data_IF_317916568623
#
_entry.id   IF_317916568623
#
_cell.length_a   1.000
_cell.length_b   1.000
_cell.length_c   1.000
_cell.angle_alpha   90.00
_cell.angle_beta   90.00
_cell.angle_gamma   90.00
#
_symmetry.space_group_name_H-M   'P 1'
#
loop_
_entity.id
_entity.type
_entity.pdbx_description
1 polymer ?
#
# COMPACT_ATOMS: atom_id res chain seq x y z
N UNK A 1 54.24 25.44 -9.66
CA UNK A 1 55.26 25.26 -8.67
C UNK A 1 54.89 23.95 -7.78
N UNK A 2 55.71 22.88 -8.47
CA UNK A 2 56.38 21.80 -7.64
C UNK A 2 55.55 21.23 -6.49
N UNK A 3 55.56 20.12 -6.54
CA UNK A 3 56.66 18.54 -6.75
C UNK A 3 55.37 17.66 -6.27
N UNK A 4 55.28 16.17 -6.57
CA UNK A 4 55.35 15.05 -6.71
C UNK A 4 56.13 14.47 -5.65
N UNK A 5 55.59 13.42 -5.55
CA UNK A 5 56.34 12.62 -4.80
C UNK A 5 55.74 11.03 -4.57
N UNK A 6 56.34 10.04 -5.86
CA UNK A 6 55.53 8.77 -5.50
C UNK A 6 56.68 8.12 -5.28
N UNK A 7 55.99 6.80 -4.12
CA UNK A 7 56.85 5.90 -3.19
C UNK A 7 56.32 4.42 -3.72
N UNK A 8 56.95 3.62 -4.69
CA UNK A 8 57.04 2.33 -4.84
C UNK A 8 58.05 1.03 -3.39
N UNK A 9 57.17 0.22 -3.18
CA UNK A 9 58.18 -0.88 -2.43
C UNK A 9 56.99 -1.85 -2.31
N UNK A 10 57.53 -2.95 -3.15
CA UNK A 10 58.50 -4.00 -3.29
C UNK A 10 57.96 -5.22 -2.44
N UNK A 11 57.89 -6.23 -3.01
CA UNK A 11 57.06 -7.71 -2.64
C UNK A 11 58.26 -8.32 -1.38
N UNK A 12 57.78 -9.35 -1.04
CA UNK A 12 58.33 -10.20 -0.45
C UNK A 12 57.81 -11.46 -0.28
N UNK A 13 58.79 -12.77 -0.73
CA UNK A 13 57.82 -13.82 -1.14
C UNK A 13 58.77 -14.88 -0.05
N UNK A 14 58.37 -15.65 1.07
CA UNK A 14 59.38 -16.30 1.78
C UNK A 14 58.61 -17.71 1.75
N UNK A 15 59.25 -18.64 0.68
CA UNK A 15 59.07 -19.75 0.78
C UNK A 15 59.86 -20.69 2.14
N UNK A 16 58.86 -20.91 2.64
CA UNK A 16 59.48 -22.16 3.86
C UNK A 16 59.20 -23.90 3.58
N UNK A 17 59.97 -24.54 3.70
CA UNK A 17 60.32 -25.68 3.07
C UNK A 17 59.74 -26.81 4.11
N UNK A 18 59.45 -28.23 3.02
CA UNK A 18 58.59 -29.44 4.14
C UNK A 18 60.30 -30.06 4.97
N UNK A 19 59.58 -30.32 6.07
CA UNK A 19 60.19 -31.44 6.75
C UNK A 19 59.39 -32.59 7.56
N UNK A 20 59.62 -33.83 6.50
CA UNK A 20 59.04 -35.25 7.20
C UNK A 20 59.45 -36.05 8.24
N UNK A 21 59.23 -36.81 9.22
CA UNK A 21 59.22 -37.09 10.31
C UNK A 21 58.26 -38.57 10.78
N UNK A 22 58.35 -39.60 9.79
CA UNK A 22 58.28 -40.73 9.74
C UNK A 22 58.17 -40.96 11.34
N UNK A 23 57.26 -41.20 12.37
CA UNK A 23 57.23 -42.57 13.13
C UNK A 23 56.04 -43.65 12.92
N UNK A 24 56.25 -44.45 12.86
CA UNK A 24 55.56 -45.88 13.11
C UNK A 24 54.76 -46.10 14.24
N UNK A 25 53.47 -46.01 14.68
CA UNK A 25 53.11 -46.95 16.32
C UNK A 25 51.90 -47.36 15.92
N UNK A 26 51.64 -48.81 15.71
CA UNK A 26 50.45 -49.67 15.47
C UNK A 26 49.49 -49.36 16.92
N UNK A 27 48.73 -49.29 16.79
CA UNK A 27 47.41 -49.69 18.09
C UNK A 27 45.89 -49.33 17.09
N UNK A 28 44.92 -50.57 17.13
CA UNK A 28 43.43 -51.14 17.16
C UNK A 28 42.55 -49.96 16.72
N UNK A 29 41.92 -50.56 15.41
CA UNK A 29 40.45 -49.94 15.45
C UNK A 29 39.74 -49.53 16.06
N UNK A 30 38.98 -48.83 16.44
CA UNK A 30 38.10 -48.64 16.83
C UNK A 30 37.16 -47.38 15.67
N UNK A 31 36.19 -48.08 15.46
CA UNK A 31 35.59 -47.69 14.71
C UNK A 31 34.26 -46.33 14.30
N UNK A 32 35.09 -45.04 14.71
CA UNK A 32 34.21 -44.21 14.34
C UNK A 32 33.37 -43.84 13.10
N UNK A 33 32.20 -43.94 13.58
CA UNK A 33 31.11 -43.78 11.99
C UNK A 33 32.00 -42.12 12.16
N UNK A 34 32.69 -41.68 10.67
CA UNK A 34 32.96 -40.41 10.27
C UNK A 34 31.40 -40.26 10.02
N UNK A 35 30.67 -38.82 10.30
CA UNK A 35 29.99 -37.82 10.08
C UNK A 35 30.80 -37.38 8.57
N UNK A 36 30.58 -37.39 7.56
CA UNK A 36 30.83 -36.54 6.50
C UNK A 36 30.35 -35.30 6.68
N UNK A 37 30.96 -34.54 6.42
CA UNK A 37 30.64 -32.73 6.89
C UNK A 37 29.41 -32.75 5.81
N UNK A 38 28.14 -32.36 6.24
CA UNK A 38 27.29 -31.88 4.92
C UNK A 38 27.96 -30.68 4.22
N UNK A 39 27.83 -31.12 3.14
CA UNK A 39 28.10 -29.98 2.08
C UNK A 39 26.91 -29.00 2.03
N UNK A 40 27.49 -27.56 2.66
CA UNK A 40 26.90 -26.46 2.76
C UNK A 40 25.74 -26.36 1.65
N UNK A 41 24.40 -26.41 2.00
CA UNK A 41 23.11 -26.54 1.50
C UNK A 41 23.44 -24.79 0.89
N UNK A 42 23.12 -25.01 -0.42
CA UNK A 42 23.37 -23.74 -1.39
C UNK A 42 21.88 -23.04 -0.95
N UNK A 43 22.29 -21.53 -0.17
CA UNK A 43 20.95 -20.70 0.86
C UNK A 43 20.36 -20.37 -1.05
N UNK A 44 19.44 -20.31 -1.46
CA UNK A 44 18.70 -19.40 -2.07
C UNK A 44 17.88 -18.06 -1.45
N UNK A 45 18.10 -16.81 -2.03
CA UNK A 45 17.46 -15.72 -1.63
C UNK A 45 16.67 -15.05 -2.53
N UNK A 46 15.38 -14.81 -2.32
CA UNK A 46 14.39 -14.07 -2.56
C UNK A 46 14.28 -12.82 -2.28
N UNK A 47 14.19 -12.19 -3.44
CA UNK A 47 14.06 -10.63 -3.12
C UNK A 47 12.79 -10.27 -2.93
N UNK A 48 11.83 -9.65 -1.98
CA UNK A 48 10.75 -8.96 -1.33
C UNK A 48 10.88 -7.76 -1.36
N UNK A 49 9.79 -7.06 -2.27
CA UNK A 49 9.89 -5.66 -2.29
C UNK A 49 8.31 -5.01 -2.04
N UNK A 50 8.01 -4.54 -1.04
CA UNK A 50 6.57 -3.69 -0.46
C UNK A 50 6.74 -2.68 -0.33
N UNK A 51 5.50 -1.80 0.22
CA UNK A 51 5.28 -0.28 0.20
C UNK A 51 5.37 -0.59 1.56
N UNK A 52 5.72 -1.45 2.27
CA UNK A 52 5.63 -2.05 3.82
C UNK A 52 7.44 -1.54 4.37
N UNK A 53 7.91 -0.70 3.91
CA UNK A 53 9.14 -0.17 4.53
C UNK A 53 9.32 1.06 5.28
N UNK A 54 10.56 0.93 5.55
CA UNK A 54 11.35 2.66 6.73
C UNK A 54 9.93 3.08 7.83
N UNK A 55 9.13 3.84 7.51
CA UNK A 55 8.28 4.19 9.09
C UNK A 55 6.93 3.72 8.79
N UNK A 56 6.23 2.57 7.72
CA UNK A 56 5.39 2.67 7.73
C UNK A 56 4.90 1.74 8.89
N UNK A 57 3.96 1.55 9.57
CA UNK A 57 3.19 1.21 10.17
C UNK A 57 3.45 -0.47 10.37
N UNK A 58 3.65 -0.90 9.27
CA UNK A 58 3.71 -2.40 9.36
C UNK A 58 5.05 -3.29 8.75
N UNK A 59 6.30 -2.07 8.74
CA UNK A 59 7.31 -2.44 8.41
C UNK A 59 8.00 -3.15 9.71
N UNK A 60 7.90 -3.28 10.92
CA UNK A 60 8.29 -3.76 12.16
C UNK A 60 7.71 -5.66 12.27
N UNK A 61 6.48 -5.47 11.72
CA UNK A 61 5.58 -6.46 11.53
C UNK A 61 6.19 -7.92 10.24
N UNK A 62 6.50 -6.90 9.51
CA UNK A 62 6.71 -7.14 7.97
C UNK A 62 8.24 -8.19 8.19
N UNK A 63 8.90 -7.81 9.09
CA UNK A 63 10.23 -8.02 9.63
C UNK A 63 10.18 -9.12 10.50
N UNK A 64 9.63 -9.55 11.41
CA UNK A 64 9.54 -10.18 12.33
C UNK A 64 8.43 -11.66 11.52
N UNK A 65 7.74 -11.76 10.60
CA UNK A 65 7.40 -12.25 9.70
C UNK A 65 8.02 -12.82 9.14
N UNK A 66 9.22 -12.29 8.44
CA UNK A 66 10.52 -12.71 7.28
C UNK A 66 11.40 -13.88 8.32
N UNK A 67 11.70 -12.86 9.46
CA UNK A 67 12.45 -13.78 10.34
C UNK A 67 12.13 -15.03 10.97
N UNK A 68 10.68 -15.43 10.89
CA UNK A 68 10.24 -16.45 11.11
C UNK A 68 10.12 -17.24 9.86
N UNK A 69 10.04 -17.00 8.70
CA UNK A 69 9.90 -17.58 7.72
C UNK A 69 11.33 -18.12 7.42
N UNK A 70 12.33 -17.61 7.51
CA UNK A 70 13.72 -17.73 7.71
C UNK A 70 14.32 -18.89 8.60
N UNK A 71 13.41 -18.92 9.98
CA UNK A 71 13.92 -20.01 10.91
C UNK A 71 13.12 -21.54 10.57
N UNK A 72 12.12 -21.04 10.10
CA UNK A 72 11.45 -22.59 9.38
C UNK A 72 11.84 -22.81 8.17
N UNK A 73 12.48 -21.98 7.44
CA UNK A 73 12.88 -22.47 6.26
C UNK A 73 14.10 -22.03 5.72
N UNK A 74 15.54 -22.82 6.51
CA UNK A 74 16.56 -22.65 7.20
C UNK A 74 17.47 -22.01 5.25
N UNK A 75 17.30 -23.20 4.31
CA UNK A 75 17.70 -22.54 3.19
C UNK A 75 17.43 -21.55 2.36
N UNK A 76 16.37 -20.71 2.91
CA UNK A 76 15.73 -19.90 2.08
C UNK A 76 15.82 -18.56 2.59
N UNK A 77 16.52 -17.29 2.09
CA UNK A 77 16.82 -16.20 3.01
C UNK A 77 15.87 -15.04 2.13
N UNK A 78 15.56 -13.95 2.64
CA UNK A 78 14.46 -13.03 1.95
C UNK A 78 15.36 -11.61 2.07
N UNK A 79 16.20 -10.99 1.13
CA UNK A 79 16.03 -9.87 0.54
C UNK A 79 15.17 -8.73 0.93
N UNK A 80 14.67 -7.75 2.10
CA UNK A 80 13.63 -7.10 1.85
C UNK A 80 14.01 -5.65 1.51
N UNK A 81 13.64 -5.29 0.22
CA UNK A 81 14.24 -4.30 -0.13
C UNK A 81 12.62 -2.93 -0.21
N UNK A 82 11.69 -3.87 0.70
CA UNK A 82 10.77 -2.80 0.44
C UNK A 82 10.66 -0.72 1.45
N UNK A 83 10.04 -0.24 0.77
CA UNK A 83 10.23 1.38 0.84
C UNK A 83 9.12 1.83 0.97
N UNK A 84 8.75 3.04 1.85
CA UNK A 84 7.77 3.78 1.97
C UNK A 84 7.49 4.74 1.34
N UNK A 85 6.27 5.39 1.47
CA UNK A 85 5.86 6.41 0.87
C UNK A 85 5.77 6.52 -0.88
N UNK A 86 5.67 7.35 -1.53
CA UNK A 86 6.06 8.26 -3.14
C UNK A 86 6.93 7.43 -3.72
N UNK A 87 7.83 7.13 -3.14
CA UNK A 87 9.07 6.60 -3.80
C UNK A 87 8.97 5.14 -3.96
N UNK A 88 8.10 4.40 -3.37
CA UNK A 88 8.08 2.93 -3.75
C UNK A 88 7.58 2.71 -5.22
N UNK A 89 6.36 3.01 -5.61
CA UNK A 89 6.17 2.65 -7.04
C UNK A 89 7.07 3.22 -8.15
N UNK A 90 7.55 4.85 -8.29
CA UNK A 90 8.55 4.73 -8.89
C UNK A 90 9.56 3.73 -9.26
N UNK A 91 10.42 3.64 -8.18
CA UNK A 91 11.70 2.77 -7.54
C UNK A 91 11.26 1.21 -8.27
N UNK A 92 9.71 0.67 -7.62
CA UNK A 92 9.34 -0.39 -8.29
C UNK A 92 9.33 -0.40 -10.23
N UNK A 93 8.69 0.70 -10.71
CA UNK A 93 9.00 1.10 -12.40
C UNK A 93 10.14 0.60 -12.45
N UNK A 94 10.83 1.70 -12.37
CA UNK A 94 12.10 2.12 -12.36
C UNK A 94 12.94 -0.22 -12.46
N UNK A 95 12.76 -0.43 -11.51
CA UNK A 95 13.18 -2.33 -11.93
C UNK A 95 12.67 -3.41 -12.31
N UNK A 96 11.70 -2.94 -13.28
CA UNK A 96 10.86 -4.07 -13.92
C UNK A 96 11.43 -3.31 -15.68
N UNK A 97 11.64 -1.72 -15.72
CA UNK A 97 12.24 -1.14 -16.55
C UNK A 97 13.80 -1.61 -16.84
N UNK A 98 14.65 -1.71 -16.11
CA UNK A 98 16.03 -2.52 -15.94
C UNK A 98 15.89 -3.60 -16.04
N UNK A 99 14.94 -4.44 -15.57
CA UNK A 99 15.35 -6.33 -15.82
C UNK A 99 16.15 -6.49 -14.50
N UNK A 100 15.31 -5.76 -13.51
CA UNK A 100 15.95 -6.00 -12.31
C UNK A 100 14.82 -6.29 -11.07
N UNK A 101 13.79 -6.86 -11.96
CA UNK A 101 12.59 -6.95 -11.02
C UNK A 101 12.92 -7.29 -9.61
N UNK A 102 12.47 -7.50 -8.53
CA UNK A 102 11.98 -8.17 -7.17
C UNK A 102 10.99 -9.85 -8.20
N UNK A 103 11.72 -10.55 -6.73
CA UNK A 103 10.82 -11.82 -6.90
C UNK A 103 9.52 -11.57 -6.67
N UNK A 104 9.43 -11.45 -5.39
CA UNK A 104 7.90 -11.22 -5.09
C UNK A 104 7.41 -9.56 -4.53
N UNK A 105 6.76 -8.96 -4.79
CA UNK A 105 6.61 -7.92 -4.76
C UNK A 105 4.89 -7.46 -4.35
N UNK A 106 4.45 -6.82 -3.69
CA UNK A 106 3.54 -5.86 -3.09
C UNK A 106 2.82 -4.65 -3.98
N UNK A 107 1.79 -4.96 -4.68
CA UNK A 107 1.30 -4.02 -5.64
C UNK A 107 -0.29 -3.36 -5.25
N UNK A 108 -0.57 -2.31 -5.25
CA UNK A 108 -2.43 -2.05 -5.48
C UNK A 108 -2.74 -2.68 -6.74
N UNK A 109 -3.83 -3.04 -6.91
CA UNK A 109 -4.75 -3.35 -8.47
C UNK A 109 -4.89 -1.95 -8.85
N UNK A 110 -5.17 -2.45 -10.40
CA UNK A 110 -5.18 -1.39 -11.59
C UNK A 110 -4.04 -1.38 -12.30
N UNK A 111 -4.33 -0.54 -13.01
CA UNK A 111 -3.16 0.09 -14.47
C UNK A 111 -1.95 -0.63 -14.38
N UNK A 112 -1.15 0.03 -13.34
CA UNK A 112 0.63 -0.54 -13.03
C UNK A 112 0.87 -2.31 -13.02
N UNK A 113 0.21 -2.99 -12.55
CA UNK A 113 -0.13 -4.46 -12.17
C UNK A 113 -0.60 -5.20 -14.38
N UNK A 114 -1.46 -4.21 -14.55
CA UNK A 114 -2.09 -4.94 -15.53
C UNK A 114 -1.04 -4.02 -17.00
N UNK A 115 -0.05 -3.70 -16.35
CA UNK A 115 0.63 -3.25 -17.98
C UNK A 115 2.00 -4.08 -17.67
N UNK A 116 2.14 -4.79 -16.48
CA UNK A 116 2.91 -5.51 -15.78
C UNK A 116 2.81 -6.87 -16.67
N UNK A 117 1.41 -7.34 -16.78
CA UNK A 117 0.93 -8.48 -16.93
C UNK A 117 0.93 -8.54 -18.39
N UNK A 118 0.78 -7.50 -18.97
CA UNK A 118 0.66 -7.45 -20.12
C UNK A 118 2.18 -7.37 -21.14
N UNK A 119 3.00 -7.35 -20.32
CA UNK A 119 4.52 -6.68 -20.80
C UNK A 119 4.97 -8.64 -20.37
N UNK A 120 4.45 -9.38 -19.88
CA UNK A 120 4.33 -10.69 -19.53
C UNK A 120 5.59 -10.96 -18.01
N UNK A 121 5.50 -9.71 -17.82
CA UNK A 121 6.47 -9.72 -16.10
C UNK A 121 5.79 -10.05 -14.64
N UNK A 122 4.88 -10.86 -15.18
CA UNK A 122 3.88 -11.25 -13.69
C UNK A 122 3.26 -12.65 -13.76
N UNK A 123 3.95 -13.75 -12.82
CA UNK A 123 3.51 -14.99 -12.95
C UNK A 123 1.81 -14.87 -12.99
N UNK A 124 1.14 -16.39 -13.44
CA UNK A 124 0.12 -16.56 -13.74
C UNK A 124 -0.09 -17.82 -12.67
N UNK A 125 -0.90 -17.30 -11.57
CA UNK A 125 -1.02 -18.50 -10.53
C UNK A 125 -2.12 -19.15 -10.81
N UNK A 126 -3.19 -19.13 -11.37
CA UNK A 126 -4.27 -19.70 -11.33
C UNK A 126 -4.07 -21.57 -11.29
N UNK A 127 -3.17 -22.03 -12.11
CA UNK A 127 -3.60 -23.50 -12.24
C UNK A 127 -2.71 -23.72 -10.26
N UNK A 128 -1.62 -22.59 -9.78
CA UNK A 128 -1.40 -23.14 -8.41
C UNK A 128 -2.13 -22.63 -7.46
N UNK A 129 -3.52 -22.11 -7.24
CA UNK A 129 -4.43 -21.57 -6.48
C UNK A 129 -5.58 -22.85 -7.25
N UNK A 130 -5.71 -23.40 -8.23
CA UNK A 130 -6.82 -24.97 -8.30
C UNK A 130 -5.69 -25.41 -7.72
N UNK A 131 -4.52 -26.32 -7.87
CA UNK A 131 -4.15 -27.45 -7.23
C UNK A 131 -4.33 -27.29 -5.33
N UNK A 132 -3.93 -25.75 -5.22
CA UNK A 132 -4.12 -25.84 -3.65
C UNK A 132 -5.52 -25.00 -3.37
N UNK A 133 -6.55 -25.56 -3.03
CA UNK A 133 -7.90 -25.28 -3.10
C UNK A 133 -7.72 -24.82 -1.61
N UNK A 134 -6.97 -25.79 -0.44
CA UNK A 134 -7.21 -24.82 0.82
C UNK A 134 -6.59 -23.64 1.34
N UNK A 135 -5.30 -23.24 0.48
CA UNK A 135 -5.59 -21.89 0.34
C UNK A 135 -6.13 -20.89 -0.33
N UNK A 136 -6.93 -20.99 -1.77
CA UNK A 136 -7.56 -20.61 -2.12
C UNK A 136 -8.79 -20.20 -1.71
N UNK A 137 -9.18 -21.23 -0.99
CA UNK A 137 -10.47 -20.79 -0.55
C UNK A 137 -10.50 -20.35 1.15
N UNK A 138 -8.99 -20.05 1.67
CA UNK A 138 -9.25 -19.34 2.55
C UNK A 138 -9.74 -17.79 2.67
N UNK A 139 -9.49 -17.45 1.58
CA UNK A 139 -10.03 -15.83 0.87
C UNK A 139 -11.18 -15.80 0.60
N UNK A 140 -11.56 -14.72 1.00
CA UNK A 140 -13.41 -14.37 0.45
C UNK A 140 -13.08 -14.46 -1.52
N UNK A 141 -13.83 -15.11 -1.94
CA UNK A 141 -14.43 -15.31 -3.29
C UNK A 141 -14.29 -14.31 -4.09
N UNK A 142 -14.90 -12.95 -3.70
CA UNK A 142 -15.21 -11.52 -3.90
C UNK A 142 -13.87 -10.92 -4.33
N UNK A 143 -12.46 -10.98 -3.17
CA UNK A 143 -11.58 -10.77 -3.39
C UNK A 143 -10.47 -10.36 -4.46
N UNK A 144 -10.40 -11.81 -5.39
CA UNK A 144 -9.86 -12.17 -6.13
C UNK A 144 -9.85 -11.31 -7.48
N UNK A 145 -11.35 -10.75 -7.77
CA UNK A 145 -11.89 -10.12 -8.61
C UNK A 145 -10.93 -9.32 -9.55
N UNK A 146 -10.36 -8.15 -8.46
CA UNK A 146 -9.12 -7.47 -8.10
C UNK A 146 -8.21 -7.21 -8.83
N UNK A 147 -7.56 -9.33 -8.67
CA UNK A 147 -5.98 -9.98 -9.43
C UNK A 147 -6.61 -10.35 -9.91
N UNK A 148 -7.86 -10.56 -10.72
CA UNK A 148 -7.95 -11.24 -12.05
C UNK A 148 -8.02 -10.52 -13.52
N UNK A 149 -6.93 -10.76 -14.25
CA UNK A 149 -6.77 -10.26 -15.58
C UNK A 149 -7.45 -11.50 -17.06
N UNK A 150 -8.30 -11.56 -17.68
CA UNK A 150 -8.55 -12.05 -18.74
C UNK A 150 -8.52 -13.69 -18.43
N UNK A 151 -9.74 -13.56 -17.45
CA UNK A 151 -10.21 -15.13 -16.68
C UNK A 151 -8.42 -15.82 -15.90
N UNK A 152 -7.40 -15.15 -15.49
CA UNK A 152 -5.94 -15.45 -14.75
C UNK A 152 -6.06 -15.06 -13.59
N UNK A 153 -5.77 -15.41 -13.15
CA UNK A 153 -5.05 -15.02 -11.47
C UNK A 153 -3.75 -14.61 -11.31
N UNK A 154 -3.42 -13.46 -10.89
CA UNK A 154 -2.32 -13.11 -10.96
C UNK A 154 -1.55 -12.82 -9.83
N UNK A 155 -2.50 -12.45 -8.49
CA UNK A 155 -1.98 -12.00 -6.78
C UNK A 155 -3.13 -12.69 -6.27
N UNK A 156 -1.96 -12.27 -4.95
CA UNK A 156 -3.15 -12.76 -3.92
C UNK A 156 -3.47 -11.41 -3.10
N UNK A 157 -5.26 -11.25 -2.99
CA UNK A 157 -5.57 -9.78 -2.55
C UNK A 157 -5.59 -10.17 -1.23
N UNK A 158 -4.40 -10.27 -0.20
CA UNK A 158 -4.13 -10.38 0.81
C UNK A 158 -5.09 -8.99 1.84
N UNK A 159 -4.38 -7.73 1.69
CA UNK A 159 -4.68 -6.76 2.40
C UNK A 159 -6.20 -6.04 1.93
N UNK A 160 -6.97 -5.62 3.10
CA UNK A 160 -8.34 -5.24 2.65
C UNK A 160 -8.01 -3.64 2.95
N UNK A 161 -8.28 -2.77 2.31
CA UNK A 161 -8.54 -1.44 2.65
C UNK A 161 -9.75 -0.42 2.39
N UNK A 162 -10.19 0.83 3.24
CA UNK A 162 -10.89 1.46 2.90
C UNK A 162 -11.13 2.61 3.46
N UNK A 163 -11.74 3.51 3.02
CA UNK A 163 -11.64 5.08 2.88
C UNK A 163 -12.50 5.84 3.29
N UNK A 164 -12.20 6.67 4.34
CA UNK A 164 -12.99 7.71 5.11
C UNK A 164 -12.93 9.00 5.55
N UNK A 165 -13.70 9.78 6.45
CA UNK A 165 -12.96 10.74 7.33
C UNK A 165 -12.53 10.57 8.44
N UNK A 166 -11.34 10.71 8.76
CA UNK A 166 -11.38 10.83 10.42
C UNK A 166 -11.61 12.07 10.87
N UNK A 167 -12.28 11.76 12.38
CA UNK A 167 -12.47 13.71 13.14
C UNK A 167 -12.19 13.26 14.37
N UNK A 168 -11.54 14.23 14.86
CA UNK A 168 -10.89 14.60 16.52
C UNK A 168 -12.49 14.90 17.06
N UNK A 169 -12.64 14.09 18.09
CA UNK A 169 -13.91 14.31 18.68
C UNK A 169 -13.48 15.26 19.80
N UNK A 170 -12.32 15.31 20.56
CA UNK A 170 -11.86 16.25 21.46
C UNK A 170 -12.12 18.17 20.76
N UNK A 171 -12.01 18.19 19.87
CA UNK A 171 -12.26 19.65 18.87
C UNK A 171 -13.15 19.51 18.37
N UNK A 172 -14.34 18.37 18.32
CA UNK A 172 -15.74 18.47 17.56
C UNK A 172 -16.52 18.81 19.25
N UNK A 173 -16.11 18.21 20.71
CA UNK A 173 -16.46 18.98 21.58
C UNK A 173 -16.22 19.80 22.07
N UNK A 174 -15.23 20.35 21.82
CA UNK A 174 -14.86 21.29 22.63
C UNK A 174 -15.52 22.77 22.09
N UNK A 175 -15.41 22.96 20.48
CA UNK A 175 -15.96 23.94 19.79
C UNK A 175 -17.58 24.03 20.00
N UNK A 176 -18.13 22.25 20.44
CA UNK A 176 -19.82 22.12 19.97
C UNK A 176 -20.18 22.31 18.38
N UNK A 177 -19.08 21.88 17.91
CA UNK A 177 -19.26 21.16 16.66
C UNK A 177 -19.97 19.92 16.21
N UNK A 178 -21.41 20.28 15.37
CA UNK A 178 -22.11 18.85 15.27
C UNK A 178 -20.82 18.01 14.55
N UNK A 179 -20.71 16.46 14.62
CA UNK A 179 -20.51 16.02 13.56
C UNK A 179 -21.10 15.39 12.05
N UNK A 180 -20.37 15.95 10.73
CA UNK A 180 -21.10 16.29 9.43
C UNK A 180 -21.57 15.05 9.09
N UNK A 181 -23.07 14.58 8.50
CA UNK A 181 -23.62 13.87 8.09
C UNK A 181 -23.99 13.70 6.70
N UNK A 182 -23.73 15.16 6.29
CA UNK A 182 -23.98 15.63 4.75
C UNK A 182 -23.21 16.67 3.96
N UNK A 183 -23.36 17.39 3.03
CA UNK A 183 -22.14 18.37 2.69
C UNK A 183 -22.32 19.55 3.10
N UNK A 184 -23.69 19.73 3.37
CA UNK A 184 -24.12 21.14 3.76
C UNK A 184 -24.07 21.36 5.73
N UNK A 185 -23.75 20.05 6.57
CA UNK A 185 -22.97 20.07 7.53
C UNK A 185 -21.66 20.43 7.80
N UNK A 186 -21.14 19.52 6.91
CA UNK A 186 -19.55 19.76 6.44
C UNK A 186 -19.43 21.05 6.50
N UNK A 187 -20.05 22.23 5.40
CA UNK A 187 -19.80 23.58 5.28
C UNK A 187 -20.10 23.86 6.99
N UNK A 188 -20.95 23.86 7.49
CA UNK A 188 -21.04 24.25 8.83
C UNK A 188 -19.93 24.02 9.88
N UNK A 189 -19.43 22.90 9.93
CA UNK A 189 -18.45 22.82 10.62
C UNK A 189 -17.20 22.71 10.38
N UNK A 190 -16.62 23.18 9.21
CA UNK A 190 -15.40 24.19 8.42
C UNK A 190 -15.72 25.68 8.54
N UNK A 191 -16.98 25.79 9.06
CA UNK A 191 -17.25 27.26 9.44
C UNK A 191 -17.00 28.07 10.61
N UNK A 192 -17.54 26.91 11.44
CA UNK A 192 -17.27 26.75 12.98
C UNK A 192 -15.72 26.79 13.86
N UNK A 193 -15.18 25.75 12.58
CA UNK A 193 -13.94 25.56 12.85
C UNK A 193 -12.67 26.78 12.42
N UNK A 194 -12.86 27.52 11.60
CA UNK A 194 -12.10 28.24 11.13
C UNK A 194 -12.22 29.71 11.96
N UNK A 195 -13.71 29.99 12.66
CA UNK A 195 -13.86 31.31 13.64
C UNK A 195 -13.33 30.72 14.90
N UNK A 196 -12.73 29.86 15.47
CA UNK A 196 -12.03 29.41 16.23
C UNK A 196 -10.42 29.09 15.81
N UNK A 197 -10.13 29.34 14.82
CA UNK A 197 -8.61 29.05 14.22
C UNK A 197 -8.31 27.90 14.15
N UNK A 198 -8.93 27.53 13.92
CA UNK A 198 -8.57 25.26 13.65
C UNK A 198 -9.14 25.40 12.34
N UNK A 199 -7.71 24.29 11.34
CA UNK A 199 -7.81 23.93 10.55
C UNK A 199 -9.41 23.02 10.30
N UNK A 200 -10.02 23.01 9.17
CA UNK A 200 -11.32 22.64 9.02
C UNK A 200 -10.76 21.05 8.94
N UNK A 201 -9.50 20.75 7.89
CA UNK A 201 -9.56 19.66 6.62
C UNK A 201 -7.61 19.42 6.70
N UNK A 202 -7.28 18.78 7.27
CA UNK A 202 -5.57 18.49 7.16
C UNK A 202 -5.90 18.13 5.36
N UNK A 203 -4.76 19.05 4.22
CA UNK A 203 -5.34 18.65 2.99
C UNK A 203 -4.01 18.83 2.64
N UNK A 204 -3.39 18.35 1.65
CA UNK A 204 -2.41 18.86 0.64
C UNK A 204 -2.38 17.88 -0.98
N UNK A 205 -1.94 18.79 -1.23
CA UNK A 205 -1.91 18.76 -3.34
C UNK A 205 -0.87 17.44 -3.67
N UNK A 206 -1.48 16.20 -2.75
CA UNK A 206 -0.90 15.35 -3.49
C UNK A 206 -1.19 13.88 -3.71
N UNK A 207 -0.58 12.28 -4.00
CA UNK A 207 -1.30 11.64 -4.59
C UNK A 207 -2.60 10.94 -2.91
N UNK A 208 -2.07 11.43 -1.56
CA UNK A 208 -2.57 10.80 -0.52
C UNK A 208 -3.69 12.34 -0.18
N UNK A 209 -3.13 13.47 -0.92
CA UNK A 209 -4.48 14.28 -0.46
C UNK A 209 -5.40 14.00 -1.51
N UNK A 210 -5.45 12.81 -2.46
CA UNK A 210 -6.33 12.75 -3.52
C UNK A 210 -7.26 12.24 -2.25
N UNK A 211 -7.50 11.55 -1.63
CA UNK A 211 -8.69 10.67 -0.90
C UNK A 211 -9.58 11.47 -0.77
N UNK A 212 -9.45 12.83 -0.24
CA UNK A 212 -11.01 13.63 -0.03
C UNK A 212 -11.53 13.60 -1.48
N UNK A 213 -10.77 13.92 -2.68
CA UNK A 213 -11.34 13.79 -4.23
C UNK A 213 -12.08 12.43 -4.44
N UNK A 214 -11.65 11.06 -4.13
CA UNK A 214 -11.82 10.11 -4.34
C UNK A 214 -13.27 9.57 -3.70
N UNK A 215 -13.12 10.37 -2.33
CA UNK A 215 -14.37 9.96 -1.42
C UNK A 215 -15.83 10.64 -2.14
N UNK A 216 -15.19 12.07 -2.37
CA UNK A 216 -16.30 13.07 -3.73
C UNK A 216 -17.06 12.24 -4.65
N UNK A 217 -16.35 11.54 -5.35
CA UNK A 217 -16.29 10.82 -6.77
C UNK A 217 -17.19 9.67 -6.12
N UNK A 218 -17.06 9.07 -5.08
CA UNK A 218 -17.63 7.95 -4.70
C UNK A 218 -19.18 8.01 -4.73
N UNK A 219 -19.14 8.98 -3.48
CA UNK A 219 -20.45 10.08 -2.76
C UNK A 219 -21.29 10.67 -4.44
N UNK A 220 -20.55 11.09 -5.11
CA UNK A 220 -21.74 11.49 -5.89
C UNK A 220 -21.83 9.84 -7.39
N UNK A 221 -20.98 9.46 -7.86
CA UNK A 221 -21.48 8.33 -8.92
C UNK A 221 -21.37 7.50 -8.13
N UNK A 222 -21.68 6.87 -7.34
CA UNK A 222 -21.78 5.32 -6.25
C UNK A 222 -20.91 4.06 -7.75
N UNK A 223 -20.70 3.12 -7.22
CA UNK A 223 -20.61 1.80 -7.56
C UNK A 223 -19.98 2.09 -8.92
N UNK A 224 -21.58 2.06 -9.59
CA UNK A 224 -21.48 2.37 -11.65
C UNK A 224 -20.84 3.74 -11.82
N UNK A 225 -20.82 4.82 -11.17
CA UNK A 225 -20.47 5.96 -11.64
C UNK A 225 -18.50 6.15 -11.35
N UNK A 226 -18.30 5.53 -10.69
CA UNK A 226 -16.52 5.17 -10.37
C UNK A 226 -16.02 3.98 -11.37
N UNK A 227 -16.97 2.72 -11.46
CA UNK A 227 -16.47 2.22 -12.09
C UNK A 227 -16.55 2.08 -13.95
N UNK A 228 -17.34 2.01 -13.97
CA UNK A 228 -17.78 3.59 -15.50
C UNK A 228 -17.09 4.65 -15.38
N UNK A 229 -15.94 4.93 -15.52
CA UNK A 229 -14.88 6.03 -15.40
C UNK A 229 -15.15 7.11 -16.58
N UNK A 230 -14.82 6.14 -17.87
CA UNK A 230 -14.64 6.37 -18.96
C UNK A 230 -15.58 5.79 -19.79
N UNK A 231 -16.46 6.59 -20.63
CA UNK A 231 -17.49 6.06 -21.51
C UNK A 231 -17.69 6.78 -22.64
N UNK A 232 -17.67 6.52 -24.01
CA UNK A 232 -17.17 6.88 -25.37
C UNK A 232 -16.39 8.35 -25.48
N UNK A 233 -15.30 7.86 -24.66
CA UNK A 233 -13.91 8.46 -24.56
C UNK A 233 -13.91 9.68 -23.93
N UNK A 234 -14.71 9.66 -23.11
CA UNK A 234 -15.13 10.63 -22.13
C UNK A 234 -15.19 10.64 -20.51
N UNK A 235 -14.58 11.17 -19.61
CA UNK A 235 -14.52 11.05 -18.34
C UNK A 235 -16.17 11.14 -17.99
N UNK A 236 -16.71 10.18 -16.95
CA UNK A 236 -17.73 10.43 -16.18
C UNK A 236 -17.48 11.83 -15.96
N UNK A 237 -19.10 12.43 -15.58
CA UNK A 237 -19.29 13.53 -14.68
C UNK A 237 -18.94 14.31 -13.53
N UNK A 238 -18.98 12.89 -13.00
CA UNK A 238 -18.82 12.72 -11.24
C UNK A 238 -17.30 12.70 -11.00
N UNK A 239 -16.36 12.76 -11.78
CA UNK A 239 -14.91 13.11 -12.13
C UNK A 239 -14.84 14.74 -11.79
N UNK A 240 -15.48 15.53 -12.88
CA UNK A 240 -15.68 16.75 -12.99
C UNK A 240 -16.06 17.13 -11.84
N UNK A 241 -17.38 16.77 -11.57
CA UNK A 241 -18.06 17.61 -10.55
C UNK A 241 -17.07 17.39 -9.12
N UNK A 242 -16.79 16.17 -8.55
CA UNK A 242 -16.13 16.08 -7.34
C UNK A 242 -14.59 17.41 -7.36
N UNK A 243 -14.06 17.32 -8.51
CA UNK A 243 -13.59 18.82 -8.58
C UNK A 243 -13.86 20.42 -7.75
N UNK A 244 -15.36 20.12 -8.60
CA UNK A 244 -16.38 21.44 -8.29
C UNK A 244 -16.38 21.29 -6.90
N UNK A 245 -16.58 20.72 -6.19
CA UNK A 245 -16.83 20.37 -4.71
C UNK A 245 -15.33 20.84 -4.04
N UNK A 246 -14.22 19.88 -4.67
CA UNK A 246 -12.95 20.50 -3.47
C UNK A 246 -12.45 21.58 -3.83
N UNK A 247 -12.60 22.23 -5.28
CA UNK A 247 -12.46 23.94 -5.03
C UNK A 247 -13.66 24.79 -4.66
N UNK A 248 -14.68 23.95 -4.28
CA UNK A 248 -15.74 24.56 -3.24
C UNK A 248 -15.21 24.58 -1.91
N UNK A 249 -14.62 23.39 -1.13
CA UNK A 249 -13.73 23.35 0.16
C UNK A 249 -12.44 24.42 -0.09
N UNK A 250 -11.65 24.58 -1.08
CA UNK A 250 -10.52 25.37 -0.90
C UNK A 250 -10.65 26.65 -0.76
N UNK A 251 -11.62 27.25 -1.45
CA UNK A 251 -12.63 28.75 -1.49
C UNK A 251 -12.85 29.30 -0.34
N UNK A 252 -13.72 28.12 0.49
CA UNK A 252 -13.93 28.16 1.73
C UNK A 252 -12.98 28.48 2.51
N UNK A 253 -11.76 28.27 2.39
CA UNK A 253 -10.26 28.22 3.22
C UNK A 253 -10.70 26.91 4.29
N UNK A 254 -11.22 25.76 3.64
CA UNK A 254 -11.16 24.27 4.70
C UNK A 254 -9.92 24.20 4.88
N UNK A 255 -9.26 24.15 3.93
CA UNK A 255 -7.53 23.70 4.23
C UNK A 255 -6.43 24.55 5.09
N UNK A 256 -5.26 23.61 5.10
CA UNK A 256 -3.98 24.70 5.32
C UNK A 256 -3.84 25.93 4.52
N UNK A 257 -3.23 26.68 4.76
CA UNK A 257 -2.78 28.17 4.27
C UNK A 257 -1.83 27.54 2.63
N UNK A 258 -0.70 26.56 2.80
CA UNK A 258 0.02 26.21 2.30
C UNK A 258 -0.76 24.76 2.04
N UNK A 259 -1.67 24.59 1.76
CA UNK A 259 -2.17 23.05 1.30
C UNK A 259 -1.40 22.53 -0.10
N UNK A 260 -0.77 23.24 -0.85
CA UNK A 260 -0.42 23.27 -2.38
C UNK A 260 0.85 22.93 -2.11
N UNK A 261 1.59 22.86 -1.22
CA UNK A 261 3.30 23.11 -1.12
C UNK A 261 3.01 21.87 0.38
N UNK A 262 2.72 21.80 1.04
CA UNK A 262 2.90 20.64 2.24
C UNK A 262 2.88 18.94 1.60
N UNK A 263 3.63 18.29 2.37
CA UNK A 263 4.07 17.04 1.44
C UNK A 263 3.35 16.08 2.76
N UNK A 264 2.70 14.85 2.51
CA UNK A 264 1.92 14.09 3.52
C UNK A 264 1.93 13.67 4.63
N UNK A 265 3.62 14.17 4.91
CA UNK A 265 3.90 13.92 6.24
C UNK A 265 3.10 14.95 7.32
N UNK A 266 3.89 16.37 6.42
CA UNK A 266 3.27 17.28 7.40
C UNK A 266 1.69 17.80 7.40
N UNK A 267 0.90 17.16 6.15
CA UNK A 267 -0.65 17.35 6.36
C UNK A 267 -0.95 16.23 7.63
N UNK A 268 -0.18 15.13 7.84
CA UNK A 268 -0.61 14.46 8.73
C UNK A 268 -0.12 14.85 10.36
N UNK A 269 0.55 15.16 10.43
CA UNK A 269 1.28 16.14 11.70
C UNK A 269 0.23 17.44 12.06
N UNK A 270 -0.61 17.83 10.82
CA UNK A 270 -1.78 19.08 11.11
C UNK A 270 -2.46 18.37 12.16
N UNK A 271 -3.15 16.91 11.43
CA UNK A 271 -4.06 16.05 12.30
C UNK A 271 -3.69 15.43 13.82
N UNK A 272 -2.66 14.98 13.87
CA UNK A 272 -1.74 14.42 15.08
C UNK A 272 -1.73 15.43 15.93
N UNK A 273 -1.68 16.41 15.60
CA UNK A 273 -1.20 17.37 16.37
C UNK A 273 -2.56 18.18 16.77
N UNK A 274 -3.99 18.16 16.59
CA UNK A 274 -4.79 18.47 17.06
C UNK A 274 -5.05 20.09 16.12
N UNK A 275 -4.45 20.39 15.34
CA UNK A 275 -4.21 21.63 14.42
C UNK A 275 -5.50 21.83 13.50
N UNK A 276 -5.58 20.12 13.05
CA UNK A 276 -6.98 20.14 11.89
C UNK A 276 -7.56 18.86 12.46
N UNK A 277 -9.09 19.51 12.30
CA UNK A 277 -10.42 18.78 13.34
C UNK A 277 -10.23 17.43 12.40
N UNK A 278 -10.30 17.41 10.90
CA UNK A 278 -10.53 16.13 9.98
C UNK A 278 -9.69 15.81 9.58
N UNK A 279 -9.76 14.78 8.65
CA UNK A 279 -7.91 14.58 8.00
C UNK A 279 -9.18 13.17 6.53
N UNK A 280 -8.85 12.90 5.32
CA UNK A 280 -9.41 11.82 5.22
C UNK A 280 -8.19 10.81 4.16
N UNK A 281 -8.41 9.71 5.19
CA UNK A 281 -7.65 8.75 4.98
C UNK A 281 -8.09 7.18 4.73
N UNK A 282 -7.24 6.61 5.00
CA UNK A 282 -7.66 4.90 4.74
C UNK A 282 -7.61 4.13 5.93
N UNK A 283 -8.01 3.24 5.86
CA UNK A 283 -7.81 2.21 7.27
C UNK A 283 -6.67 1.92 8.01
N UNK A 284 -5.72 1.83 6.62
CA UNK A 284 -4.05 1.98 7.16
C UNK A 284 -2.91 2.88 8.02
N UNK A 285 -4.42 3.83 8.36
CA UNK A 285 -4.62 5.35 9.17
C UNK A 285 -4.32 5.08 10.71
N UNK A 286 -5.28 3.72 10.87
CA UNK A 286 -5.56 3.26 12.40
C UNK A 286 -4.17 2.97 12.99
N UNK A 287 -2.96 2.30 12.93
CA UNK A 287 -1.98 2.37 13.72
C UNK A 287 -1.38 3.24 14.47
N UNK A 288 -1.46 4.54 13.52
CA UNK A 288 -0.64 5.64 14.17
C UNK A 288 -1.03 6.13 15.15
N UNK A 289 -2.53 5.74 15.65
CA UNK A 289 -3.04 6.31 17.13
C UNK A 289 -2.79 5.48 18.06
N UNK A 290 -2.56 6.02 19.12
CA UNK A 290 -2.25 5.18 20.45
C UNK A 290 -3.80 4.05 20.66
N UNK A 291 -3.63 2.75 21.13
CA UNK A 291 -4.44 1.87 21.23
C UNK A 291 -5.76 2.05 22.12
N UNK A 292 -4.94 2.93 22.61
CA UNK A 292 -6.41 3.24 24.04
C UNK A 292 -6.74 4.79 23.99
N UNK A 293 -6.25 5.51 22.53
CA UNK A 293 -6.86 7.02 22.13
C UNK A 293 -8.37 7.11 21.65
N UNK A 294 -9.11 7.33 22.47
CA UNK A 294 -10.35 7.31 21.91
C UNK A 294 -10.67 8.83 21.26
N UNK A 295 -9.80 9.84 21.66
CA UNK A 295 -10.25 11.09 20.84
C UNK A 295 -10.77 11.13 19.55
N UNK A 296 -10.16 10.17 18.48
CA UNK A 296 -10.31 10.48 17.40
C UNK A 296 -11.43 8.97 16.75
N UNK A 297 -12.57 9.32 15.65
CA UNK A 297 -13.04 8.26 15.24
C UNK A 297 -13.00 8.46 13.58
N UNK A 298 -13.28 7.57 13.10
CA UNK A 298 -13.63 7.17 11.58
C UNK A 298 -15.49 7.50 10.84
N UNK A 299 -15.47 8.28 10.43
CA UNK A 299 -17.02 8.07 9.75
C UNK A 299 -16.79 8.36 8.27
N UNK A 300 -17.88 8.34 7.14
CA UNK A 300 -17.96 7.89 6.07
C UNK A 300 -17.74 9.41 5.74
N UNK A 301 -17.11 9.86 4.39
CA UNK A 301 -17.51 11.13 4.11
C UNK A 301 -19.01 11.86 4.11
N UNK A 302 -19.11 12.90 4.47
CA UNK A 302 -20.43 13.47 4.45
C UNK A 302 -21.34 13.16 3.00
N UNK A 303 -22.61 12.40 3.05
CA UNK A 303 -22.82 12.60 1.93
C UNK A 303 -23.29 13.79 1.16
N UNK A 304 -23.07 13.40 -0.15
CA UNK A 304 -23.12 14.62 -1.26
C UNK A 304 -24.74 14.04 -1.99
N UNK A 305 -25.51 15.81 -1.91
CA UNK A 305 -27.00 15.28 -2.57
C UNK A 305 -27.85 14.52 -2.32
N UNK A 306 -27.61 14.89 -1.27
CA UNK A 306 -28.54 13.73 -0.35
C UNK A 306 -28.93 11.79 -0.39
N UNK A 307 -27.63 11.56 -0.80
CA UNK A 307 -27.41 10.02 -1.22
C UNK A 307 -26.83 9.65 0.04
N UNK A 308 -27.19 8.35 -0.14
CA UNK A 308 -26.05 7.56 1.36
C UNK A 308 -24.81 7.46 1.13
N UNK A 309 -24.34 8.18 2.06
CA UNK A 309 -23.15 7.70 2.28
C UNK A 309 -22.07 6.63 1.07
N UNK A 310 -21.27 6.71 0.41
CA UNK A 310 -20.39 6.10 0.02
C UNK A 310 -19.14 5.84 0.94
N UNK A 311 -18.68 4.24 0.66
CA UNK A 311 -17.40 3.70 1.20
C UNK A 311 -16.42 3.15 0.57
N UNK A 312 -15.92 3.96 -0.24
CA UNK A 312 -14.45 3.61 -0.60
C UNK A 312 -13.71 2.23 -0.63
N UNK A 313 -14.19 1.42 -1.10
CA UNK A 313 -13.25 0.40 -0.71
C UNK A 313 -12.36 -0.45 -1.86
N UNK A 314 -11.26 -1.53 -1.28
CA UNK A 314 -10.40 -1.76 -1.92
C UNK A 314 -9.37 -2.88 -1.41
N UNK A 315 -7.85 -3.13 -2.48
CA UNK A 315 -7.46 -4.18 -1.99
C UNK A 315 -6.03 -2.99 -1.78
N UNK A 316 -5.58 -2.85 -0.74
CA UNK A 316 -4.05 -2.53 -0.39
C UNK A 316 -2.61 -2.88 -0.98
N UNK A 317 -1.70 -1.82 -0.68
CA UNK A 317 -0.43 -2.82 -0.86
C UNK A 317 0.07 -4.27 -0.76
N UNK A 318 -0.64 -4.68 0.42
CA UNK A 318 -0.50 -6.50 0.77
C UNK A 318 -0.64 -6.95 -0.25
N UNK A 319 -1.50 -6.69 -1.98
CA UNK A 319 -1.59 -7.62 -2.71
C UNK A 319 -0.21 -8.20 -3.50
N UNK A 320 0.12 -9.33 -3.07
CA UNK A 320 1.37 -9.89 -3.60
C UNK A 320 1.32 -10.64 -4.91
N UNK A 321 2.19 -10.54 -5.42
CA UNK A 321 2.45 -11.17 -7.00
C UNK A 321 3.88 -11.30 -6.77
N UNK A 322 4.00 -12.04 -8.13
CA UNK A 322 5.68 -12.87 -8.11
C UNK A 322 5.79 -12.44 -9.42
N UNK A 323 6.85 -12.19 -9.47
CA UNK A 323 7.73 -11.52 -11.06
C UNK A 323 8.18 -12.92 -11.95
N UNK A 324 8.24 -12.87 -13.23
CA UNK A 324 8.23 -14.18 -14.12
C UNK A 324 9.65 -14.69 -14.18
N UNK A 325 10.36 -13.51 -13.93
CA UNK A 325 11.56 -13.92 -14.07
C UNK A 325 11.97 -14.72 -12.69
N UNK A 326 11.61 -14.66 -11.52
CA UNK A 326 11.61 -15.54 -10.26
C UNK A 326 11.15 -16.84 -10.56
N UNK A 327 10.16 -16.82 -11.21
CA UNK A 327 8.67 -17.57 -11.31
C UNK A 327 9.43 -19.03 -12.48
N UNK A 328 10.55 -18.43 -13.15
CA UNK A 328 10.60 -19.38 -14.12
C UNK A 328 12.54 -19.97 -14.00
N UNK A 329 12.72 -19.87 -13.17
CA UNK A 329 13.95 -20.28 -12.38
C UNK A 329 13.81 -21.36 -11.64
N UNK A 330 14.48 -22.46 -11.78
CA UNK A 330 14.78 -23.98 -11.24
C UNK A 330 13.93 -24.00 -9.94
N UNK A 331 14.13 -23.42 -9.24
CA UNK A 331 13.19 -23.46 -7.52
C UNK A 331 12.45 -22.26 -7.27
N UNK A 332 12.30 -21.21 -8.34
CA UNK A 332 11.58 -20.44 -8.40
C UNK A 332 10.47 -20.09 -7.93
N UNK A 333 9.13 -20.93 -8.81
CA UNK A 333 7.89 -21.12 -8.46
C UNK A 333 7.51 -22.04 -6.86
N UNK A 334 8.44 -22.77 -6.98
CA UNK A 334 8.36 -23.30 -5.32
C UNK A 334 8.55 -22.35 -4.36
N UNK A 335 9.58 -21.76 -3.97
CA UNK A 335 10.29 -20.81 -3.03
C UNK A 335 8.96 -19.58 -3.22
N UNK A 336 9.02 -18.92 -3.91
CA UNK A 336 8.22 -18.14 -4.06
C UNK A 336 6.58 -18.25 -3.89
N UNK A 337 6.24 -19.45 -3.96
CA UNK A 337 4.81 -19.89 -3.36
C UNK A 337 5.19 -20.10 -2.05
N UNK A 338 5.67 -20.80 -1.83
CA UNK A 338 6.36 -21.20 -0.22
C UNK A 338 6.46 -19.38 0.41
N UNK A 339 6.86 -18.75 0.06
CA UNK A 339 7.08 -17.16 0.59
C UNK A 339 5.51 -16.51 0.55
N UNK A 340 4.91 -16.45 -0.17
CA UNK A 340 3.68 -15.70 -0.70
C UNK A 340 2.67 -17.02 0.38
N UNK A 341 2.64 -18.33 0.68
CA UNK A 341 1.87 -18.95 1.88
C UNK A 341 1.67 -18.25 3.23
N UNK A 342 3.41 -18.13 2.98
CA UNK A 342 3.47 -17.64 4.44
C UNK A 342 2.83 -16.43 4.73
N UNK A 343 3.06 -15.52 3.62
CA UNK A 343 2.87 -13.81 3.85
C UNK A 343 1.63 -13.98 4.23
N UNK A 344 0.47 -14.75 3.63
CA UNK A 344 -1.11 -14.66 3.36
C UNK A 344 -1.57 -15.96 4.40
N UNK A 345 -1.32 -16.47 5.12
CA UNK A 345 -1.30 -17.42 5.92
C UNK A 345 -1.97 -16.79 6.84
N UNK A 346 -3.48 -17.49 7.85
CA UNK A 346 -3.88 -16.99 8.79
C UNK A 346 -3.45 -16.26 9.89
N UNK A 347 -1.98 -17.15 10.12
CA UNK A 347 -1.08 -16.83 11.45
C UNK A 347 -0.91 -15.50 11.07
N UNK A 348 -0.04 -14.82 9.76
CA UNK A 348 0.33 -13.91 9.57
C UNK A 348 -0.57 -12.76 9.58
N UNK A 349 -2.20 -13.13 9.16
CA UNK A 349 -3.13 -12.14 9.03
C UNK A 349 -3.17 -11.33 10.28
N UNK A 350 -3.61 -12.99 11.59
CA UNK A 350 -3.63 -12.63 12.88
C UNK A 350 -2.47 -11.54 13.55
N UNK A 351 -1.49 -11.65 13.04
CA UNK A 351 -0.40 -11.07 13.49
C UNK A 351 -0.47 -9.67 13.04
N UNK A 352 -0.63 -9.53 11.84
CA UNK A 352 -0.64 -7.90 11.25
C UNK A 352 -1.85 -7.33 11.90
N UNK A 353 -3.05 -8.21 12.18
CA UNK A 353 -4.24 -7.19 12.74
C UNK A 353 -4.00 -6.61 14.04
N UNK A 354 -3.09 -7.77 15.14
CA UNK A 354 -2.55 -7.74 16.44
C UNK A 354 -1.81 -6.59 16.50
N UNK A 355 -0.75 -6.16 15.87
CA UNK A 355 0.00 -5.37 15.67
C UNK A 355 -0.29 -4.01 14.96
N UNK A 356 -1.09 -3.88 14.01
CA UNK A 356 -1.08 -2.89 12.67
C UNK A 356 -2.75 -2.51 12.32
N UNK A 357 -3.55 -3.17 12.95
CA UNK A 357 -5.23 -3.18 12.59
C UNK A 357 -5.04 -3.60 11.15
N UNK A 358 -4.07 -4.26 10.30
CA UNK A 358 -4.26 -4.60 9.32
C UNK A 358 -5.45 -5.49 9.16
N UNK A 359 -7.04 -5.72 7.83
CA UNK A 359 -7.66 -5.91 7.81
C UNK A 359 -7.47 -7.03 6.47
N UNK A 360 -7.57 -8.21 6.62
CA UNK A 360 -7.25 -9.05 5.62
C UNK A 360 -8.33 -9.45 5.11
N UNK A 361 -8.20 -9.93 3.42
CA UNK A 361 -9.21 -10.68 3.01
C UNK A 361 -9.66 -12.37 3.09
N UNK A 362 -8.89 -12.87 3.96
CA UNK A 362 -8.91 -14.25 4.30
C UNK A 362 -10.20 -13.93 4.94
N UNK A 363 -10.98 -15.78 5.44
CA UNK A 363 -12.05 -16.23 6.17
C UNK A 363 -11.35 -16.32 7.51
N UNK A 364 -10.96 -15.20 8.11
CA UNK A 364 -10.32 -15.29 9.67
C UNK A 364 -11.41 -14.67 10.57
N UNK A 365 -11.93 -15.19 11.58
CA UNK A 365 -12.30 -14.82 13.16
C UNK A 365 -11.28 -13.93 13.65
N UNK A 366 -11.54 -12.90 13.93
CA UNK A 366 -10.63 -11.94 14.81
C UNK A 366 -11.38 -11.80 16.10
N UNK A 367 -10.33 -12.33 17.52
CA UNK A 367 -11.39 -12.27 18.65
C UNK A 367 -11.02 -11.00 19.33
N UNK A 368 -10.06 -9.92 19.11
CA UNK A 368 -9.62 -9.40 20.15
C UNK A 368 -9.32 -7.76 18.91
N UNK A 369 -10.01 -6.75 19.56
CA UNK A 369 -9.67 -5.37 18.57
C UNK A 369 -8.56 -5.15 19.09
N UNK A 370 -7.73 -4.43 17.78
CA UNK A 370 -6.42 -3.98 17.63
C UNK A 370 -6.96 -2.61 18.66
N UNK A 371 -7.39 -1.54 18.54
CA UNK A 371 -8.12 -0.69 19.38
C UNK A 371 -9.45 -0.18 19.29
N UNK A 372 -10.37 0.76 20.00
CA UNK A 372 -10.95 1.06 20.04
C UNK A 372 -11.66 2.05 18.82
N UNK A 373 -10.53 2.29 17.93
CA UNK A 373 -10.59 3.14 16.59
C UNK A 373 -10.80 1.98 15.40
N UNK A 374 -10.01 0.83 15.88
CA UNK A 374 -10.44 -0.09 14.78
C UNK A 374 -11.37 -1.04 14.69
N UNK A 375 -11.88 -1.28 15.72
CA UNK A 375 -13.23 -1.73 16.21
C UNK A 375 -14.14 -0.80 15.46
N UNK A 376 -14.12 0.52 15.89
CA UNK A 376 -15.28 1.19 15.51
C UNK A 376 -15.39 1.49 13.83
N UNK A 377 -14.18 1.39 13.36
CA UNK A 377 -13.75 1.54 12.11
C UNK A 377 -14.31 0.52 10.87
N UNK A 378 -13.80 -0.82 11.99
CA UNK A 378 -14.43 -2.46 11.53
C UNK A 378 -15.90 -2.26 11.37
N UNK A 379 -16.41 -1.98 12.34
CA UNK A 379 -17.69 -2.17 12.59
C UNK A 379 -18.70 -1.16 11.21
N UNK A 380 -18.32 -0.11 11.10
CA UNK A 380 -18.41 0.67 10.19
C UNK A 380 -18.56 0.31 9.19
N UNK A 381 -18.00 -0.08 8.50
CA UNK A 381 -17.16 -1.20 7.25
C UNK A 381 -18.35 -2.28 7.24
N UNK A 382 -18.34 -3.00 8.00
CA UNK A 382 -19.24 -4.38 8.26
C UNK A 382 -20.91 -3.86 8.40
N UNK A 383 -21.46 -2.84 8.95
CA UNK A 383 -22.64 -2.31 8.89
C UNK A 383 -22.57 -1.58 7.36
N UNK A 384 -21.66 -1.39 6.79
CA UNK A 384 -22.61 -0.84 5.38
C UNK A 384 -22.45 -1.62 3.90
N UNK A 385 -23.83 -1.01 4.04
CA UNK A 385 -24.52 -2.18 3.22
C UNK A 385 -23.56 -2.07 1.63
N UNK A 386 -23.67 -3.67 0.79
CA UNK A 386 -23.06 -3.31 -0.46
C UNK A 386 -23.12 -2.46 -0.99
N UNK A 387 -24.23 -1.83 -1.65
CA UNK A 387 -24.71 -1.11 -2.05
C UNK A 387 -24.27 0.34 -2.15
N UNK A 388 -23.42 0.35 -1.06
CA UNK A 388 -22.89 2.03 -0.29
C UNK A 388 -21.03 1.48 -0.28
N UNK A 389 -20.73 0.50 -0.52
CA UNK A 389 -19.30 0.39 -0.94
C UNK A 389 -19.17 0.35 -2.83
N UNK A 390 -17.94 1.33 -2.58
CA UNK A 390 -17.58 1.60 -4.45
C UNK A 390 -16.07 1.45 -3.69
N UNK A 391 -15.77 0.89 -5.49
CA UNK A 391 -14.70 0.91 -5.90
C UNK A 391 -13.48 2.08 -5.65
N UNK A 392 -12.69 1.87 -5.05
CA UNK A 392 -11.45 3.06 -4.75
C UNK A 392 -10.63 3.52 -6.35
N UNK A 393 -11.05 5.13 -6.66
CA UNK A 393 -11.39 5.47 -8.20
C UNK A 393 -9.93 5.46 -8.67
N UNK A 394 -8.69 5.61 -8.13
CA UNK A 394 -7.74 5.46 -8.55
C UNK A 394 -7.12 3.98 -8.78
N UNK A 395 -8.15 3.02 -8.42
CA UNK A 395 -7.86 1.65 -8.26
C UNK A 395 -7.90 1.27 -10.11
N UNK A 396 -9.47 2.52 -10.33
CA UNK A 396 -10.25 2.36 -11.52
C UNK A 396 -9.35 2.89 -13.23
N UNK A 397 -8.65 4.53 -12.50
CA UNK A 397 -8.48 5.18 -13.96
C UNK A 397 -7.15 4.88 -13.65
N UNK A 398 -6.36 5.02 -15.32
CA UNK A 398 -4.98 5.07 -15.52
C UNK A 398 -3.95 5.53 -14.12
N UNK A 399 -3.03 4.67 -13.68
CA UNK A 399 -2.26 6.04 -12.33
C UNK A 399 -1.36 6.78 -12.94
N UNK A 400 -0.80 6.79 -14.21
CA UNK A 400 -0.26 7.31 -14.89
C UNK A 400 -1.04 8.79 -14.61
N UNK A 401 -2.17 8.96 -15.57
CA UNK A 401 -2.97 9.83 -16.22
C UNK A 401 -3.68 10.49 -15.04
N UNK A 402 -3.84 9.31 -13.72
CA UNK A 402 -4.80 10.22 -12.38
C UNK A 402 -3.11 11.00 -11.29
N UNK A 403 -1.86 10.12 -11.46
CA UNK A 403 -1.06 10.71 -10.65
C UNK A 403 -0.05 12.16 -11.58
N UNK A 404 0.26 11.72 -12.73
CA UNK A 404 0.88 12.81 -13.84
C UNK A 404 0.28 13.90 -13.91
N UNK A 405 -1.31 13.59 -14.19
CA UNK A 405 -1.97 14.48 -15.42
C UNK A 405 -3.01 15.60 -14.19
N UNK A 406 -3.70 14.34 -13.19
CA UNK A 406 -4.82 14.85 -12.46
C UNK A 406 -4.81 15.38 -11.12
N UNK A 407 -3.57 14.87 -10.62
CA UNK A 407 -3.39 15.38 -9.17
C UNK A 407 -1.87 16.41 -9.23
N UNK A 408 -0.80 15.95 -10.24
CA UNK A 408 -0.04 17.39 -10.33
C UNK A 408 -0.82 18.90 -10.67
N UNK A 409 -1.68 18.75 -11.75
CA UNK A 409 -2.49 19.79 -11.69
C UNK A 409 -3.61 20.15 -10.70
N UNK A 410 -4.00 19.97 -9.60
CA UNK A 410 -4.62 20.15 -8.68
C UNK A 410 -4.23 21.83 -8.22
N UNK A 411 -2.90 21.93 -7.66
CA UNK A 411 -2.85 23.49 -7.88
C UNK A 411 -3.16 24.57 -8.50
N UNK A 412 -3.38 24.29 -9.85
CA UNK A 412 -4.00 24.61 -10.79
C UNK A 412 -4.88 25.16 -10.70
N UNK A 413 -5.73 24.03 -11.02
CA UNK A 413 -7.56 24.16 -10.93
C UNK A 413 -8.10 24.59 -9.81
N UNK A 414 -7.72 24.34 -8.58
CA UNK A 414 -7.54 25.18 -7.30
C UNK A 414 -7.47 26.49 -7.28
N UNK A 415 -6.52 27.01 -7.85
CA UNK A 415 -6.24 28.19 -8.54
C UNK A 415 -6.98 29.01 -9.49
N UNK A 416 -8.04 28.40 -9.97
CA UNK A 416 -9.07 28.83 -11.08
C UNK A 416 -7.68 29.07 -12.35
N UNK A 417 -6.99 28.70 -12.69
CA UNK A 417 -5.61 28.80 -13.69
C UNK A 417 -6.18 27.37 -14.68
N UNK A 418 -6.63 26.28 -14.45
CA UNK A 418 -6.96 25.56 -15.40
C UNK A 418 -9.03 25.39 -15.00
N UNK A 419 -9.45 24.63 -15.81
CA UNK A 419 -11.07 24.00 -15.37
C UNK A 419 -10.89 22.57 -15.15
N UNK A 420 -11.71 21.69 -14.73
CA UNK A 420 -11.64 20.32 -14.61
C UNK A 420 -11.49 19.54 -15.60
N UNK A 421 -12.38 20.24 -16.87
CA UNK A 421 -13.03 19.59 -18.25
C UNK A 421 -11.39 19.85 -18.93
N UNK A 422 -10.44 20.88 -18.56
CA UNK A 422 -8.89 20.30 -19.57
C UNK A 422 -8.20 19.57 -18.79
N UNK A 423 -8.37 19.69 -17.78
CA UNK A 423 -7.42 18.75 -17.24
C UNK A 423 -7.78 17.11 -17.31
N UNK A 424 -9.44 16.94 -17.08
CA UNK A 424 -9.58 15.44 -17.22
C UNK A 424 -9.84 15.14 -18.87
N UNK A 425 -9.66 16.23 -20.16
CA UNK A 425 -9.50 16.12 -21.42
C UNK A 425 -7.72 15.36 -21.69
N UNK A 426 -6.92 16.10 -21.04
CA UNK A 426 -5.47 15.53 -21.19
C UNK A 426 -5.25 14.42 -20.28
N UNK A 427 -6.10 14.14 -19.33
CA UNK A 427 -5.82 12.85 -18.95
C UNK A 427 -6.62 11.54 -18.94
N UNK A 428 -8.13 11.49 -20.00
CA UNK A 428 -8.22 10.90 -21.16
C UNK A 428 -7.47 10.56 -22.40
N UNK A 429 -7.20 12.03 -23.10
CA UNK A 429 -6.42 11.81 -24.12
C UNK A 429 -4.84 11.11 -24.05
N UNK A 430 -4.04 11.32 -22.81
CA UNK A 430 -3.40 9.98 -22.24
C UNK A 430 -3.37 8.49 -22.21
N UNK A 431 -4.88 8.22 -21.35
CA UNK A 431 -4.89 6.99 -21.63
C UNK A 431 -5.69 6.17 -22.71
N UNK A 432 -5.70 6.73 -23.37
CA UNK A 432 -6.00 6.18 -25.09
C UNK A 432 -5.13 5.83 -26.06
N UNK A 433 -3.66 6.75 -25.35
CA UNK A 433 -2.54 6.77 -25.81
C UNK A 433 -1.37 5.81 -25.54
N UNK A 434 -2.34 4.97 -24.71
CA UNK A 434 -1.40 3.78 -24.14
C UNK A 434 -1.94 2.16 -24.40
#
# INVERSE_FOLDING_TARGET
MKYSKRVLSIIAVAIFGISMVACAGSITKESEKSKSPALPTKSTTIELMTSWGGVDSKAGSLKEIIAKFENENSTIKISNQSIFGDEYLPTLKTRFASGNEPDVFGLWPGSDIKYLIKANKVADLTDKLKEDRSWMDSFKESSFSLTTYENRIYGIPFELVFEGLFINKDLFNKYQVKIPENYEELKTAITKFKENGIIPIAYNSSAEGSYIYQNMIANLGGSKGVEDSITDGKINKYYIDAMKYLKELYDMKAFPNDALTLNSNERNQLFFSKQAAMIVQGSWFIPYFDKYDESVEMIPFPSINNNSPKIPTGLGGGTFYISSSAWDTPSGEENTILLLKHLTSKETATFFYEKTALLSNLKIQQETPYSSLAQQSIDLYEKTLEENKTSIPDHIIDRSAWNDIVIKQFPYFLEGKKTAEEIWKQAVEKIQSN
#
